data_IF_093115712775
#
_entry.id   IF_093115712775
#
_cell.length_a   1.000
_cell.length_b   1.000
_cell.length_c   1.000
_cell.angle_alpha   90.00
_cell.angle_beta   90.00
_cell.angle_gamma   90.00
#
_symmetry.space_group_name_H-M   'P 1'
#
loop_
_entity.id
_entity.type
_entity.pdbx_description
1 polymer ?
#
# COMPACT_ATOMS: atom_id res chain seq x y z
N UNK A 1 -2.77 13.56 4.02
CA UNK A 1 -2.75 14.02 2.60
C UNK A 1 -2.91 12.88 1.37
N UNK A 2 -1.26 13.11 1.62
CA UNK A 2 -0.43 12.02 0.51
C UNK A 2 -1.41 10.12 0.94
N UNK A 3 -2.02 10.35 1.78
CA UNK A 3 -2.64 8.66 2.08
C UNK A 3 -4.15 8.94 1.40
N UNK A 4 -4.54 8.35 0.33
CA UNK A 4 -5.90 8.56 -0.09
C UNK A 4 -6.60 7.52 0.52
N UNK A 5 -7.78 7.60 1.12
CA UNK A 5 -9.02 6.70 1.44
C UNK A 5 -8.64 5.04 0.86
N UNK A 6 -9.26 4.01 1.40
CA UNK A 6 -8.34 2.90 0.71
C UNK A 6 -9.35 2.16 -0.66
N UNK A 7 -10.74 3.24 -0.24
CA UNK A 7 -11.69 2.71 -1.59
C UNK A 7 -11.26 3.96 -2.52
N UNK A 8 -10.38 4.88 -2.24
CA UNK A 8 -10.38 5.88 -3.66
C UNK A 8 -11.33 6.80 -4.07
N UNK A 9 -12.63 6.62 -3.08
CA UNK A 9 -12.89 7.57 -3.27
C UNK A 9 -13.54 9.07 -2.11
N UNK A 10 -12.41 9.22 -1.57
CA UNK A 10 -12.66 9.74 0.10
C UNK A 10 -10.28 10.54 0.07
N UNK A 11 -10.04 11.67 -0.72
CA UNK A 11 -8.71 12.49 -0.08
C UNK A 11 -9.21 13.20 0.77
N UNK A 12 -8.19 13.56 1.73
CA UNK A 12 -8.23 14.89 2.53
C UNK A 12 -9.21 15.58 2.90
N UNK A 13 -9.10 16.31 1.59
CA UNK A 13 -10.04 17.47 1.83
C UNK A 13 -11.45 17.21 1.73
N UNK A 14 -12.11 16.30 0.89
CA UNK A 14 -13.12 15.35 1.34
C UNK A 14 -13.52 15.09 2.77
N UNK A 15 -12.35 14.57 3.45
CA UNK A 15 -12.79 14.45 4.35
C UNK A 15 -12.75 15.76 5.35
N UNK A 16 -12.14 16.76 4.85
CA UNK A 16 -12.01 17.97 5.80
C UNK A 16 -13.38 18.42 5.12
N UNK A 17 -14.31 18.69 4.04
CA UNK A 17 -15.15 19.01 3.87
C UNK A 17 -16.49 18.32 4.44
N UNK A 18 -16.40 17.46 4.59
CA UNK A 18 -17.65 16.00 5.12
C UNK A 18 -17.71 16.45 6.84
N UNK A 19 -16.27 16.88 7.56
CA UNK A 19 -16.77 17.22 8.79
C UNK A 19 -16.94 18.88 8.74
N UNK A 20 -16.96 19.64 8.28
CA UNK A 20 -17.45 21.04 7.96
C UNK A 20 -19.05 20.77 7.57
N UNK A 21 -19.38 19.88 6.79
CA UNK A 21 -21.07 19.65 6.33
C UNK A 21 -21.42 19.57 7.27
N UNK A 22 -21.49 18.03 8.44
CA UNK A 22 -21.48 17.39 9.24
C UNK A 22 -20.19 17.92 10.43
N UNK A 23 -20.58 18.23 11.42
CA UNK A 23 -19.53 17.98 12.93
C UNK A 23 -19.71 16.60 13.14
N UNK A 24 -21.28 16.39 13.53
CA UNK A 24 -21.40 14.93 14.30
C UNK A 24 -21.25 13.70 12.92
N UNK A 25 -21.01 14.08 12.31
CA UNK A 25 -20.21 12.58 11.04
C UNK A 25 -19.53 11.62 11.20
N UNK A 26 -19.06 11.08 10.14
CA UNK A 26 -18.35 9.76 10.49
C UNK A 26 -16.78 10.48 10.28
N UNK A 27 -16.62 11.37 9.50
CA UNK A 27 -15.54 12.06 9.01
C UNK A 27 -14.71 13.33 10.45
N UNK A 28 -14.40 12.97 11.53
CA UNK A 28 -13.73 13.54 12.79
C UNK A 28 -12.50 13.90 12.36
N UNK A 29 -11.63 15.60 13.12
CA UNK A 29 -10.33 15.58 12.47
C UNK A 29 -9.52 15.10 13.98
N UNK A 30 -8.22 14.79 13.38
CA UNK A 30 -7.19 14.26 14.18
C UNK A 30 -5.98 15.12 13.77
N UNK A 31 -5.75 15.82 15.52
CA UNK A 31 -4.25 16.64 15.53
C UNK A 31 -3.21 15.39 15.49
N UNK A 32 -2.04 15.39 14.51
CA UNK A 32 -0.78 14.52 14.51
C UNK A 32 -0.65 13.93 16.15
N UNK A 33 -0.31 15.24 16.74
CA UNK A 33 0.78 14.95 18.44
C UNK A 33 1.82 14.82 17.89
N UNK A 34 2.74 14.05 18.98
CA UNK A 34 3.98 13.82 19.06
C UNK A 34 4.13 12.85 17.68
N UNK A 35 5.12 13.21 17.13
CA UNK A 35 5.89 12.02 16.13
C UNK A 35 6.92 10.77 17.01
N UNK A 36 6.53 10.01 16.80
CA UNK A 36 7.05 8.72 17.78
C UNK A 36 8.14 7.82 16.97
N UNK A 37 7.69 7.90 15.74
CA UNK A 37 8.62 7.11 14.53
C UNK A 37 7.97 7.85 13.10
N UNK A 38 8.97 8.56 12.81
CA UNK A 38 8.91 8.80 11.16
C UNK A 38 9.10 8.68 9.82
N UNK A 39 9.69 7.16 10.69
CA UNK A 39 9.49 6.09 9.03
C UNK A 39 8.59 5.35 9.45
N UNK A 40 8.16 4.85 10.12
CA UNK A 40 6.97 4.01 10.52
C UNK A 40 5.54 5.35 9.98
N UNK A 41 6.01 6.39 10.41
CA UNK A 41 4.75 7.42 10.56
C UNK A 41 3.79 6.94 11.59
N UNK A 42 4.53 6.85 13.09
CA UNK A 42 4.32 6.57 14.42
C UNK A 42 3.34 8.10 14.77
N UNK A 43 2.53 7.98 14.83
CA UNK A 43 2.00 9.56 15.50
C UNK A 43 1.00 9.48 16.60
N UNK A 44 0.71 10.33 18.08
CA UNK A 44 0.25 9.86 19.14
C UNK A 44 -1.05 9.92 19.43
N UNK A 45 -1.51 10.97 18.64
CA UNK A 45 -2.86 11.69 18.38
C UNK A 45 -3.78 10.92 17.28
N UNK A 46 -2.55 10.27 16.25
CA UNK A 46 -3.45 8.93 15.40
C UNK A 46 -3.65 7.59 15.84
N UNK A 47 -2.57 7.28 17.20
CA UNK A 47 -2.69 6.13 17.94
C UNK A 47 -3.86 6.44 19.62
N UNK A 48 -4.00 7.46 19.46
CA UNK A 48 -4.94 7.76 20.76
C UNK A 48 -6.53 7.42 20.08
N UNK A 49 -6.69 8.38 18.61
CA UNK A 49 -7.74 7.83 18.23
C UNK A 49 -8.25 6.92 17.39
N UNK A 50 -7.17 6.11 17.05
CA UNK A 50 -7.72 4.69 16.22
C UNK A 50 -7.84 3.69 17.89
N UNK A 51 -6.91 3.67 19.09
CA UNK A 51 -7.47 3.44 20.05
C UNK A 51 -8.88 3.33 20.72
N UNK A 52 -9.11 4.78 20.56
CA UNK A 52 -10.50 5.34 20.86
C UNK A 52 -11.55 4.57 20.15
N UNK A 53 -11.35 4.73 19.25
CA UNK A 53 -12.25 4.10 17.83
C UNK A 53 -12.45 2.73 17.55
N UNK A 54 -11.53 1.96 17.50
CA UNK A 54 -11.56 0.62 17.76
C UNK A 54 -11.90 -0.18 18.85
N UNK A 55 -11.97 0.80 20.07
CA UNK A 55 -12.86 0.19 21.39
C UNK A 55 -11.54 -0.62 21.93
N UNK A 56 -10.09 -0.28 21.70
CA UNK A 56 -8.72 -0.80 21.90
C UNK A 56 -8.56 -2.06 21.01
N UNK A 57 -8.94 -2.38 19.94
CA UNK A 57 -8.90 -3.28 19.36
C UNK A 57 -7.18 -2.67 18.22
N UNK A 58 -7.45 -1.71 18.10
CA UNK A 58 -5.92 -1.61 17.58
C UNK A 58 -5.63 -0.03 18.86
N UNK A 59 -4.28 -0.60 18.98
CA UNK A 59 -3.44 0.42 20.12
C UNK A 59 -2.51 1.55 18.89
N UNK A 60 -2.20 1.01 17.89
CA UNK A 60 -0.89 1.97 17.32
C UNK A 60 -1.00 1.55 15.53
N UNK A 61 -0.93 2.00 14.63
CA UNK A 61 -0.86 1.86 13.47
C UNK A 61 0.10 3.42 12.89
N UNK A 62 0.46 2.41 11.41
CA UNK A 62 1.51 2.68 10.67
C UNK A 62 0.96 3.51 9.13
N UNK A 63 1.66 5.08 9.34
CA UNK A 63 0.57 5.84 8.07
C UNK A 63 1.68 5.10 7.01
N UNK A 64 3.06 4.47 7.28
CA UNK A 64 3.76 4.04 6.16
C UNK A 64 4.51 2.57 5.99
N UNK A 65 3.90 2.03 6.57
CA UNK A 65 4.74 0.67 6.65
C UNK A 65 3.34 -0.78 6.55
N UNK A 66 3.79 -1.30 5.45
CA UNK A 66 3.02 -2.89 5.06
C UNK A 66 2.73 -3.75 6.29
N UNK A 67 4.50 -3.82 6.83
CA UNK A 67 4.74 -4.45 7.95
C UNK A 67 4.71 -4.03 9.27
N UNK A 68 4.64 -3.43 9.63
CA UNK A 68 4.88 -3.05 10.85
C UNK A 68 2.82 -1.89 11.65
N UNK A 69 1.90 -2.90 12.25
CA UNK A 69 1.31 -1.98 12.26
C UNK A 69 0.50 -1.81 11.11
N UNK A 70 -0.04 -2.45 10.03
CA UNK A 70 -0.35 -1.54 8.94
C UNK A 70 -2.45 -1.09 9.37
N UNK A 71 -2.28 0.01 8.44
CA UNK A 71 -3.97 0.49 8.89
C UNK A 71 -4.95 -1.30 7.97
N UNK A 72 -5.77 -1.04 9.03
CA UNK A 72 -6.90 -2.41 9.28
C UNK A 72 -7.70 -2.11 7.86
N UNK A 73 -8.39 -2.91 7.31
CA UNK A 73 -8.82 -2.75 6.02
C UNK A 73 -10.58 -3.15 6.32
N UNK A 74 -11.78 -2.38 5.66
CA UNK A 74 -12.96 -2.90 5.47
C UNK A 74 -13.07 -3.85 4.49
N UNK A 75 -13.49 -3.48 3.18
CA UNK A 75 -13.90 -4.50 2.41
C UNK A 75 -14.06 -4.17 0.84
N UNK A 76 -13.90 -2.35 1.05
CA UNK A 76 -14.54 -1.25 -0.14
C UNK A 76 -12.89 -1.08 -0.72
N UNK A 77 -11.46 -1.75 -0.68
CA UNK A 77 -10.72 -1.51 -1.16
C UNK A 77 -10.34 -1.62 -2.41
N UNK A 78 -9.71 -0.95 -3.24
CA UNK A 78 -9.56 -0.94 -4.90
C UNK A 78 -8.47 -1.95 -4.87
N UNK A 79 -7.58 -2.09 -3.89
CA UNK A 79 -6.34 -2.80 -4.67
C UNK A 79 -5.96 -3.78 -3.31
N UNK A 80 -5.20 -4.83 -3.29
CA UNK A 80 -4.33 -5.71 -2.02
C UNK A 80 -3.05 -5.51 -2.55
N UNK A 81 -2.14 -4.43 -1.43
CA UNK A 81 -1.05 -4.87 -1.17
C UNK A 81 -0.37 -5.95 -0.56
N UNK A 82 0.97 -6.85 -0.95
CA UNK A 82 1.03 -8.02 -0.16
C UNK A 82 2.34 -8.21 -0.49
N UNK A 83 3.43 -8.30 0.73
CA UNK A 83 4.70 -8.78 0.39
C UNK A 83 4.80 -10.27 -0.29
N UNK A 84 5.83 -9.91 -1.21
CA UNK A 84 6.43 -11.09 -1.58
C UNK A 84 8.24 -11.37 -1.16
N UNK A 85 7.61 -12.75 -0.01
CA UNK A 85 9.23 -12.70 0.25
C UNK A 85 10.94 -12.67 -0.48
N UNK A 86 10.48 -14.09 -1.37
CA UNK A 86 11.63 -14.22 -2.12
C UNK A 86 12.05 -13.12 -3.44
N UNK A 87 11.19 -12.31 -3.42
CA UNK A 87 11.22 -10.87 -4.03
C UNK A 87 11.58 -9.69 -3.58
N UNK A 88 11.81 -9.96 -1.92
CA UNK A 88 11.86 -8.83 -1.22
C UNK A 88 11.28 -7.63 -1.37
N UNK A 89 9.39 -7.65 -2.37
CA UNK A 89 9.17 -6.67 -2.42
C UNK A 89 8.01 -6.88 -2.37
N UNK A 90 6.62 -5.79 -2.74
CA UNK A 90 5.55 -5.87 -2.94
C UNK A 90 4.87 -5.77 -4.28
N UNK A 91 3.98 -6.62 -3.99
CA UNK A 91 2.69 -6.68 -5.01
C UNK A 91 1.67 -5.97 -4.83
N UNK A 92 1.06 -5.67 -5.98
CA UNK A 92 -0.26 -4.84 -5.89
C UNK A 92 -1.70 -5.15 -6.65
N UNK A 93 -2.05 -5.70 -6.19
CA UNK A 93 -3.85 -6.32 -7.58
C UNK A 93 -4.93 -5.37 -7.19
N UNK A 94 -5.34 -5.12 -8.13
CA UNK A 94 -6.68 -3.86 -8.38
C UNK A 94 -8.04 -5.32 -8.35
N UNK A 95 -8.94 -5.15 -7.67
CA UNK A 95 -10.06 -5.87 -8.04
C UNK A 95 -10.57 -6.40 -8.91
N UNK A 96 -10.17 -5.66 -9.96
CA UNK A 96 -11.03 -6.41 -11.35
C UNK A 96 -9.81 -7.23 -12.12
N UNK A 97 -8.96 -7.56 -11.81
CA UNK A 97 -8.08 -8.89 -11.68
C UNK A 97 -8.25 -10.07 -11.34
N UNK A 98 -8.71 -10.57 -12.16
CA UNK A 98 -9.37 -12.00 -12.13
C UNK A 98 -8.28 -13.39 -12.13
N UNK A 99 -6.82 -13.09 -12.20
CA UNK A 99 -5.87 -13.92 -12.29
C UNK A 99 -5.30 -14.06 -10.91
N UNK A 100 -4.29 -15.38 -11.34
CA UNK A 100 -3.24 -15.57 -9.86
C UNK A 100 -2.73 -14.46 -10.31
N UNK A 101 -2.24 -14.79 -8.66
CA UNK A 101 -0.87 -13.26 -8.70
C UNK A 101 0.41 -13.90 -7.92
N UNK A 102 1.31 -13.59 -7.89
CA UNK A 102 2.57 -13.87 -7.07
C UNK A 102 2.59 -14.85 -5.88
N UNK A 103 2.09 -13.98 -5.12
CA UNK A 103 1.37 -14.56 -3.42
C UNK A 103 0.75 -15.54 -3.30
N UNK A 104 0.46 -16.36 -4.63
CA UNK A 104 0.00 -17.92 -4.62
C UNK A 104 -1.33 -17.28 -4.42
N UNK A 105 -2.10 -16.38 -4.42
CA UNK A 105 -3.60 -16.36 -4.29
C UNK A 105 -4.16 -14.94 -5.49
N UNK A 106 -5.23 -15.22 -5.27
CA UNK A 106 -6.40 -14.53 -6.36
C UNK A 106 -6.54 -12.99 -5.47
N UNK A 107 -7.23 -12.53 -6.34
CA UNK A 107 -7.70 -11.07 -5.49
C UNK A 107 -8.76 -11.52 -4.01
N UNK A 108 -9.55 -12.50 -4.22
CA UNK A 108 -10.80 -12.90 -3.57
C UNK A 108 -10.36 -13.67 -2.39
N UNK A 109 -9.04 -14.60 -2.51
CA UNK A 109 -8.35 -15.26 -1.25
C UNK A 109 -8.07 -14.02 -0.74
N UNK A 110 -6.90 -13.37 -1.29
CA UNK A 110 -6.42 -11.98 -0.29
C UNK A 110 -7.40 -10.42 0.38
N UNK A 111 -8.52 -10.88 -0.27
CA UNK A 111 -9.30 -9.62 0.03
C UNK A 111 -9.98 -10.21 1.32
N UNK A 112 -9.90 -11.64 1.67
CA UNK A 112 -10.48 -12.32 3.04
C UNK A 112 -9.33 -12.03 4.06
N UNK A 113 -7.61 -11.99 3.77
CA UNK A 113 -6.85 -11.64 4.73
C UNK A 113 -6.69 -10.45 5.18
N UNK A 114 -6.87 -9.72 4.10
CA UNK A 114 -6.66 -8.06 4.27
C UNK A 114 -8.22 -7.58 4.90
N UNK A 115 -8.66 -7.83 4.87
CA UNK A 115 -10.17 -7.22 5.50
C UNK A 115 -10.33 -7.30 7.21
N UNK A 116 -12.08 -7.31 7.13
CA UNK A 116 -12.18 -7.51 8.55
C UNK A 116 -12.23 -7.23 9.68
N UNK A 117 -11.04 -5.70 9.66
CA UNK A 117 -10.67 -5.09 10.56
C UNK A 117 -9.63 -5.03 11.45
N UNK A 118 -8.53 -6.23 10.37
CA UNK A 118 -7.68 -6.69 11.55
C UNK A 118 -6.45 -5.99 11.25
N UNK A 119 -5.63 -6.20 11.92
CA UNK A 119 -3.91 -6.01 11.15
C UNK A 119 -3.22 -6.99 10.92
N UNK A 120 -2.82 -7.10 9.68
CA UNK A 120 -1.91 -8.25 8.96
C UNK A 120 -1.13 -8.20 8.52
N UNK A 121 0.25 -7.95 9.27
CA UNK A 121 1.49 -7.00 8.88
C UNK A 121 1.67 -8.41 7.06
N UNK A 122 2.13 -7.31 6.58
CA UNK A 122 2.37 -7.98 5.03
C UNK A 122 1.35 -8.13 3.66
N UNK A 123 -0.07 -7.47 4.43
CA UNK A 123 -0.98 -7.26 3.50
C UNK A 123 -2.22 -6.34 4.10
N UNK A 124 -2.33 -5.53 2.94
CA UNK A 124 -2.90 -4.06 3.17
C UNK A 124 -4.46 -3.93 2.19
N UNK A 125 -5.31 -3.85 2.29
CA UNK A 125 -6.32 -2.86 1.53
C UNK A 125 -5.73 -1.41 0.92
N UNK A 126 -5.67 -1.20 -0.23
CA UNK A 126 -5.08 0.01 -0.67
C UNK A 126 -5.86 0.59 -1.69
N UNK A 127 -5.77 1.77 -2.12
CA UNK A 127 -6.61 2.83 -3.41
C UNK A 127 -5.74 2.57 -4.30
N UNK A 128 -5.91 2.61 -6.05
CA UNK A 128 -5.37 2.43 -6.50
C UNK A 128 -3.90 3.53 -6.53
N UNK A 129 -4.72 5.23 -6.38
CA UNK A 129 -4.12 6.38 -6.40
C UNK A 129 -2.82 6.25 -5.06
N UNK A 130 -2.94 5.30 -4.30
CA UNK A 130 -1.96 5.45 -3.45
C UNK A 130 -0.48 5.05 -4.04
N UNK A 131 -0.54 3.99 -4.77
CA UNK A 131 0.73 3.55 -6.07
C UNK A 131 1.49 4.82 -6.10
N UNK A 132 1.23 6.02 -6.49
CA UNK A 132 1.95 7.22 -7.00
C UNK A 132 2.34 8.01 -6.39
N UNK A 133 1.57 8.04 -5.05
CA UNK A 133 1.97 8.93 -3.40
C UNK A 133 3.59 9.12 -3.71
N UNK A 134 3.98 10.20 -3.33
CA UNK A 134 5.45 9.81 -2.44
C UNK A 134 5.11 9.37 -1.10
N UNK A 135 4.51 9.16 -0.23
CA UNK A 135 4.31 8.17 0.88
C UNK A 135 4.11 6.93 0.91
N UNK A 136 3.80 6.33 -0.50
CA UNK A 136 3.66 4.94 -0.49
C UNK A 136 4.80 4.40 0.46
N UNK A 137 4.50 2.87 0.97
CA UNK A 137 5.04 2.62 1.66
C UNK A 137 6.58 2.89 2.02
N UNK A 138 6.47 4.28 2.54
CA UNK A 138 7.72 4.74 2.76
C UNK A 138 8.48 3.76 3.80
N UNK A 139 8.28 3.12 5.33
CA UNK A 139 9.59 2.39 5.51
C UNK A 139 9.79 1.17 5.36
N UNK A 140 9.05 0.84 4.05
CA UNK A 140 9.75 -0.12 3.35
C UNK A 140 10.70 0.23 2.47
N UNK A 141 10.94 1.69 2.00
CA UNK A 141 11.54 2.09 0.53
C UNK A 141 10.46 2.48 -0.23
N UNK A 142 9.70 2.54 -0.43
CA UNK A 142 8.30 3.15 -1.03
C UNK A 142 8.34 2.36 -2.45
N UNK A 143 8.44 3.31 -3.61
CA UNK A 143 8.07 2.39 -4.98
C UNK A 143 8.78 1.53 -5.46
N UNK A 144 9.96 1.55 -5.13
CA UNK A 144 11.33 0.81 -4.76
C UNK A 144 11.01 -0.95 -4.98
N UNK A 145 10.41 -0.98 -4.21
CA UNK A 145 9.62 -2.43 -3.38
C UNK A 145 8.65 -2.21 -4.27
N UNK A 146 7.94 -1.72 -5.05
CA UNK A 146 6.80 -2.62 -5.55
C UNK A 146 7.25 -3.52 -6.93
N UNK A 147 7.27 -4.66 -6.96
CA UNK A 147 8.30 -5.50 -8.13
C UNK A 147 6.73 -6.21 -8.87
N UNK A 148 5.62 -5.92 -8.76
CA UNK A 148 4.59 -6.62 -9.63
C UNK A 148 3.38 -5.78 -9.76
N UNK A 149 2.53 -5.75 -10.63
CA UNK A 149 1.15 -4.75 -10.73
C UNK A 149 0.66 -5.88 -12.09
N UNK A 150 -0.81 -6.30 -11.86
CA UNK A 150 -1.64 -6.31 -12.86
C UNK A 150 -1.47 -4.96 -14.19
N UNK A 151 -1.20 -5.54 -15.37
CA UNK A 151 -0.81 -4.72 -16.46
C UNK A 151 -2.19 -3.52 -16.67
N UNK A 152 -2.86 -4.09 -16.56
CA UNK A 152 -3.86 -3.05 -16.49
C UNK A 152 -4.02 -2.01 -15.49
N UNK A 153 -3.64 -2.11 -14.42
CA UNK A 153 -3.46 -1.66 -13.58
C UNK A 153 -1.93 -0.55 -13.58
N UNK A 154 -1.24 -1.34 -14.05
CA UNK A 154 -0.24 -0.46 -14.57
C UNK A 154 -0.15 0.04 -15.64
N UNK A 155 -0.76 0.10 -16.71
CA UNK A 155 -1.34 0.81 -17.79
C UNK A 155 -2.33 2.42 -17.54
N UNK A 156 -3.12 1.62 -16.45
CA UNK A 156 -4.31 2.55 -15.64
C UNK A 156 -3.53 3.80 -15.18
N UNK A 157 -2.25 3.40 -14.56
CA UNK A 157 -1.75 4.59 -13.93
C UNK A 157 0.02 4.42 -14.50
N UNK A 158 -0.07 4.89 -15.68
CA UNK A 158 1.05 4.96 -16.56
C UNK A 158 1.90 5.90 -16.32
N UNK A 159 1.05 7.42 -16.98
CA UNK A 159 1.88 8.62 -16.89
C UNK A 159 2.03 9.10 -15.35
N UNK A 160 1.61 8.97 -14.65
CA UNK A 160 1.79 9.39 -13.05
C UNK A 160 2.96 8.36 -12.41
N UNK A 161 2.58 6.86 -12.75
CA UNK A 161 3.96 6.28 -12.37
C UNK A 161 4.69 6.63 -12.75
N UNK A 162 5.50 6.24 -14.23
CA UNK A 162 6.10 6.92 -14.71
C UNK A 162 6.76 8.54 -13.96
N UNK A 163 6.09 9.38 -14.02
CA UNK A 163 5.84 10.97 -13.36
C UNK A 163 6.77 10.39 -11.84
N UNK A 164 6.53 9.54 -10.92
CA UNK A 164 6.82 9.07 -9.64
C UNK A 164 8.05 8.66 -9.62
N UNK A 165 8.13 7.77 -10.57
CA UNK A 165 9.67 6.71 -11.08
C UNK A 165 10.97 8.13 -11.49
N UNK A 166 10.31 8.90 -12.23
CA UNK A 166 11.30 10.21 -12.70
C UNK A 166 11.64 10.70 -10.92
N UNK A 167 10.80 11.22 -10.33
CA UNK A 167 10.99 12.05 -9.48
C UNK A 167 11.73 11.52 -8.02
N UNK A 168 11.81 10.13 -8.10
CA UNK A 168 12.46 9.28 -7.17
C UNK A 168 13.94 8.75 -7.80
N UNK A 169 14.34 9.95 -8.98
CA UNK A 169 15.40 9.39 -9.80
C UNK A 169 15.60 8.12 -10.22
N UNK A 170 14.41 7.12 -10.47
CA UNK A 170 14.49 5.84 -11.00
C UNK A 170 13.52 5.77 -12.47
N UNK A 171 13.89 6.83 -13.67
CA UNK A 171 12.89 6.74 -14.90
C UNK A 171 12.34 5.24 -15.08
N UNK A 172 13.73 4.34 -15.11
CA UNK A 172 13.55 2.79 -15.73
C UNK A 172 12.57 2.28 -14.80
N UNK A 173 12.50 2.58 -13.63
CA UNK A 173 11.55 1.61 -12.57
C UNK A 173 10.24 1.42 -13.20
N UNK A 174 9.76 1.60 -13.73
CA UNK A 174 8.59 1.68 -14.49
C UNK A 174 8.37 0.34 -15.28
N UNK A 175 9.49 0.14 -16.15
CA UNK A 175 10.13 -1.24 -16.72
C UNK A 175 10.26 -2.38 -16.19
N UNK A 176 10.95 -1.86 -15.12
CA UNK A 176 11.59 -3.24 -14.19
C UNK A 176 10.24 -3.98 -13.03
N UNK A 177 8.85 -2.78 -13.20
CA UNK A 177 8.20 -3.94 -12.55
C UNK A 177 7.46 -4.93 -13.32
N UNK A 178 7.34 -6.18 -12.85
CA UNK A 178 6.95 -7.14 -13.44
C UNK A 178 4.98 -7.02 -13.27
N UNK A 179 4.26 -7.62 -14.39
CA UNK A 179 3.20 -7.67 -14.75
C UNK A 179 2.99 -9.31 -15.14
N UNK A 180 1.52 -10.20 -15.00
CA UNK A 180 1.35 -11.26 -15.57
C UNK A 180 1.71 -11.88 -16.42
N UNK A 181 2.05 -11.01 -17.20
CA UNK A 181 3.01 -11.53 -18.76
C UNK A 181 4.57 -11.62 -18.80
N UNK A 182 4.98 -11.66 -17.37
CA UNK A 182 6.49 -12.26 -16.85
C UNK A 182 5.74 -13.10 -15.67
N UNK A 183 5.17 -13.43 -15.32
CA UNK A 183 4.74 -14.52 -14.49
C UNK A 183 3.78 -14.03 -13.51
N UNK A 184 3.17 -15.68 -12.66
CA UNK A 184 2.21 -15.13 -11.63
C UNK A 184 2.37 -15.95 -10.13
N UNK A 185 4.03 -16.75 -10.15
CA UNK A 185 4.13 -17.35 -9.32
C UNK A 185 5.67 -16.51 -8.89
N UNK A 186 6.17 -16.54 -7.30
CA UNK A 186 7.81 -15.55 -6.86
C UNK A 186 8.50 -16.21 -7.79
N UNK A 187 8.75 -17.16 -8.65
CA UNK A 187 9.66 -18.27 -9.17
C UNK A 187 9.83 -17.81 -10.63
N UNK A 188 8.82 -17.38 -11.16
CA UNK A 188 8.94 -17.18 -12.42
C UNK A 188 9.10 -15.33 -12.75
N UNK A 189 8.12 -14.50 -11.68
CA UNK A 189 9.03 -13.03 -11.62
C UNK A 189 10.50 -12.44 -11.35
N UNK A 190 10.75 -13.35 -9.65
CA UNK A 190 12.21 -13.39 -9.56
C UNK A 190 13.65 -13.32 -10.61
N UNK A 191 13.43 -14.02 -11.70
CA UNK A 191 14.32 -14.46 -13.05
C UNK A 191 14.21 -13.23 -13.86
N UNK A 192 12.91 -12.24 -14.01
CA UNK A 192 12.94 -11.00 -14.65
C UNK A 192 13.25 -9.80 -13.70
N UNK A 193 13.10 -9.88 -12.64
CA UNK A 193 13.69 -8.63 -11.61
C UNK A 193 14.95 -8.90 -11.32
N UNK A 194 15.83 -10.27 -11.53
CA UNK A 194 17.13 -10.27 -11.65
C UNK A 194 17.42 -9.73 -12.91
N UNK A 195 16.87 -10.53 -14.20
CA UNK A 195 17.13 -9.50 -15.25
C UNK A 195 17.26 -8.26 -15.68
N UNK A 196 16.15 -8.02 -15.50
CA UNK A 196 16.03 -6.12 -14.73
C UNK A 196 17.22 -5.61 -14.07
N UNK A 197 17.58 -5.51 -12.90
CA UNK A 197 18.45 -5.26 -12.00
C UNK A 197 17.71 -4.69 -10.81
N UNK A 198 16.42 -5.07 -10.62
CA UNK A 198 15.42 -4.47 -10.12
C UNK A 198 16.06 -4.16 -8.62
N UNK A 199 15.34 -2.52 -7.66
CA UNK A 199 16.21 -2.36 -6.66
C UNK A 199 16.11 -2.82 -5.61
N UNK A 200 14.69 -3.79 -5.67
CA UNK A 200 14.07 -4.48 -4.44
C UNK A 200 15.05 -5.37 -4.00
N UNK A 201 15.60 -5.95 -5.05
CA UNK A 201 16.79 -7.34 -4.69
C UNK A 201 18.03 -6.98 -3.94
N UNK A 202 18.04 -5.78 -3.83
CA UNK A 202 19.21 -5.12 -3.39
C UNK A 202 19.30 -4.53 -1.78
N UNK A 203 18.09 -4.12 -1.39
CA UNK A 203 17.80 -3.55 -0.62
C UNK A 203 17.79 -4.09 0.73
N UNK A 204 17.69 -3.63 2.02
CA UNK A 204 17.48 -4.24 3.67
C UNK A 204 16.14 -5.15 3.47
N UNK A 205 16.43 -6.36 4.12
CA UNK A 205 15.03 -7.12 3.81
C UNK A 205 14.00 -6.62 5.16
N UNK A 206 13.03 -6.50 4.18
CA UNK A 206 11.47 -5.78 4.67
C UNK A 206 11.03 -6.59 5.83
N UNK A 207 11.53 -7.94 6.29
CA UNK A 207 10.92 -8.86 6.84
C UNK A 207 12.23 -8.50 8.00
N UNK A 208 12.13 -8.45 9.07
CA UNK A 208 12.30 -7.89 10.57
C UNK A 208 13.70 -8.94 10.79
#
# INVERSE_FOLDING_TARGET
PERIGMCGAYNWLDGKASFQINPTGPNQPITKGEVLDPLNGYYSGINDFVSTASRGAVTQVSCYSLMNNPMTACGCFEAIAAMLPQCNGIMVVNRDFLGMTPSGMKFTTLAGMAGGGMQTPGFMGVSKHYMTSPKLFMAEGGLKRVVWLPKMLKEELKDKLIQRCKEIGMPELYDMIATEEQGTTEEQILTFLKEKGHPALEMETSIG
#
